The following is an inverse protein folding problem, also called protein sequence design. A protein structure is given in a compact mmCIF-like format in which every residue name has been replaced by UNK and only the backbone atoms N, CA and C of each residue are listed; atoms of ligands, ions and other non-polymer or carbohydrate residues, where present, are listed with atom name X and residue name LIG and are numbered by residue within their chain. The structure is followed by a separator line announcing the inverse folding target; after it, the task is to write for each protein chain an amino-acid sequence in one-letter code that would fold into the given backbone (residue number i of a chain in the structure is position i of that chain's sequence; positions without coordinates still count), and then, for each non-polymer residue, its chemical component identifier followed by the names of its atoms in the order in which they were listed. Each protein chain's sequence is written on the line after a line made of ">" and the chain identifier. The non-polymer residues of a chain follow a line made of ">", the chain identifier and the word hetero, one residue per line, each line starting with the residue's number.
data_IF_224001165443
#
_entry.id   IF_224001165443
#
_cell.length_a   1.000
_cell.length_b   1.000
_cell.length_c   1.000
_cell.angle_alpha   90.00
_cell.angle_beta   90.00
_cell.angle_gamma   90.00
#
_symmetry.space_group_name_H-M   'P 1'
#
loop_
_entity.id
_entity.type
_entity.pdbx_description
1 polymer ?
#
# COMPACT_ATOMS: atom_id res chain seq x y z
N UNK A 1 -16.73 19.85 -0.40
CA UNK A 1 -15.53 18.48 0.07
C UNK A 1 -16.31 17.43 0.49
N UNK A 2 -17.81 16.72 0.95
CA UNK A 2 -18.36 15.81 0.97
C UNK A 2 -18.74 15.08 -0.24
N UNK A 3 -19.22 15.80 -1.56
CA UNK A 3 -19.26 15.11 -2.61
C UNK A 3 -18.65 14.31 -3.14
N UNK A 4 -16.97 14.89 -2.80
CA UNK A 4 -16.02 14.26 -4.01
C UNK A 4 -15.57 13.11 -2.90
N UNK A 5 -15.33 13.04 -1.78
CA UNK A 5 -15.08 12.05 -0.49
C UNK A 5 -16.17 10.39 -0.89
N UNK A 6 -17.56 10.94 -0.85
CA UNK A 6 -18.43 9.79 -1.57
C UNK A 6 -18.37 9.39 -2.57
N UNK A 7 -18.01 10.33 -3.78
CA UNK A 7 -17.89 9.78 -4.79
C UNK A 7 -16.59 8.80 -5.01
N UNK A 8 -15.24 9.19 -4.70
CA UNK A 8 -14.26 8.48 -4.97
C UNK A 8 -14.65 7.14 -3.76
N UNK A 9 -15.07 7.16 -2.51
CA UNK A 9 -15.53 6.31 -1.64
C UNK A 9 -15.95 4.85 -2.71
N UNK A 10 -17.29 5.42 -3.54
CA UNK A 10 -18.19 4.27 -3.86
C UNK A 10 -17.69 3.93 -5.22
N UNK A 11 -16.44 5.02 -6.14
CA UNK A 11 -16.20 4.76 -7.60
C UNK A 11 -15.34 4.12 -7.71
N UNK A 12 -14.36 3.99 -6.43
CA UNK A 12 -12.59 3.67 -6.61
C UNK A 12 -13.08 1.94 -6.22
N UNK A 13 -13.71 1.31 -5.37
CA UNK A 13 -14.55 0.01 -5.53
C UNK A 13 -14.93 -0.35 -6.68
N UNK A 14 -15.65 0.30 -7.32
CA UNK A 14 -16.46 -0.36 -9.15
C UNK A 14 -15.63 -0.16 -9.53
N UNK A 15 -14.53 0.93 -9.79
CA UNK A 15 -13.18 0.64 -10.66
C UNK A 15 -12.41 -0.39 -10.41
N UNK A 16 -12.10 -1.06 -8.86
CA UNK A 16 -10.80 -1.42 -9.29
C UNK A 16 -11.65 -3.11 -9.36
N UNK A 17 -13.04 -3.40 -8.97
CA UNK A 17 -13.44 -4.56 -9.33
C UNK A 17 -13.56 -4.41 -11.49
N UNK A 18 -13.69 -3.79 -11.74
CA UNK A 18 -13.44 -3.63 -13.65
C UNK A 18 -12.25 -4.31 -13.84
N UNK A 19 -11.42 -3.03 -13.25
CA UNK A 19 -9.91 -3.40 -13.46
C UNK A 19 -9.18 -5.14 -12.84
N UNK A 20 -9.96 -5.43 -12.07
CA UNK A 20 -9.92 -6.59 -11.62
C UNK A 20 -10.21 -8.22 -12.02
N UNK A 21 -11.44 -7.75 -12.70
CA UNK A 21 -12.36 -8.73 -13.59
C UNK A 21 -12.30 -8.60 -14.72
N UNK A 22 -12.26 -7.19 -15.48
CA UNK A 22 -11.71 -7.29 -17.18
C UNK A 22 -10.63 -7.99 -17.54
N UNK A 23 -9.59 -7.55 -17.10
CA UNK A 23 -8.29 -8.98 -17.69
C UNK A 23 -8.66 -10.57 -17.27
N UNK A 24 -9.46 -10.77 -16.68
CA UNK A 24 -9.34 -12.37 -16.16
C UNK A 24 -10.36 -12.52 -17.42
N UNK A 25 -11.82 -12.11 -17.31
CA UNK A 25 -12.30 -12.04 -18.55
C UNK A 25 -12.30 -12.19 -19.90
N UNK A 26 -11.16 -11.07 -20.16
CA UNK A 26 -10.62 -11.14 -21.45
C UNK A 26 -9.70 -12.57 -21.75
N UNK A 27 -8.85 -12.91 -20.42
CA UNK A 27 -8.26 -13.93 -20.66
C UNK A 27 -8.85 -15.91 -20.62
N UNK A 28 -9.74 -15.49 -20.04
CA UNK A 28 -10.85 -16.90 -20.34
C UNK A 28 -11.34 -16.56 -21.36
N UNK A 29 -11.80 -15.70 -22.12
CA UNK A 29 -12.43 -15.62 -23.74
C UNK A 29 -12.28 -16.15 -24.89
N UNK A 30 -10.47 -16.72 -24.57
CA UNK A 30 -9.45 -16.91 -25.31
C UNK A 30 -9.13 -18.36 -25.47
N UNK A 31 -9.54 -19.08 -24.03
CA UNK A 31 -9.17 -20.37 -23.90
C UNK A 31 -10.71 -21.20 -24.05
N UNK A 32 -10.22 -21.85 -25.89
CA UNK A 32 -11.57 -22.84 -26.15
C UNK A 32 -10.77 -23.99 -26.04
N UNK A 33 -11.01 -25.07 -25.11
CA UNK A 33 -10.85 -26.41 -24.88
C UNK A 33 -11.17 -27.24 -25.77
N UNK A 34 -9.81 -27.75 -26.95
CA UNK A 34 -10.61 -28.19 -28.10
C UNK A 34 -10.19 -29.57 -27.67
N UNK A 35 -11.29 -30.83 -27.28
CA UNK A 35 -10.69 -32.05 -27.36
C UNK A 35 -10.75 -33.04 -28.24
N UNK A 36 -9.58 -32.81 -28.70
CA UNK A 36 -8.51 -33.96 -29.92
C UNK A 36 -8.92 -35.45 -29.53
N UNK A 37 -9.76 -36.22 -30.27
CA UNK A 37 -9.98 -37.73 -30.27
C UNK A 37 -9.26 -38.09 -31.34
N UNK A 38 -7.77 -38.52 -31.02
CA UNK A 38 -7.30 -39.45 -32.18
C UNK A 38 -7.42 -40.47 -32.14
N UNK A 39 -8.18 -40.86 -32.97
CA UNK A 39 -8.31 -42.44 -33.49
C UNK A 39 -7.41 -43.08 -34.51
N UNK A 40 -6.34 -43.64 -34.18
CA UNK A 40 -5.53 -44.22 -34.95
C UNK A 40 -5.48 -46.07 -34.86
N UNK A 41 -4.72 -46.47 -35.98
CA UNK A 41 -4.68 -47.62 -36.55
C UNK A 41 -3.43 -48.46 -36.40
N UNK A 42 -2.37 -47.49 -36.42
CA UNK A 42 -1.19 -47.48 -36.27
C UNK A 42 -0.35 -47.29 -35.00
N UNK A 43 0.02 -48.23 -34.39
CA UNK A 43 1.03 -48.36 -32.85
C UNK A 43 1.74 -46.83 -32.94
N UNK A 44 2.79 -47.14 -34.08
CA UNK A 44 3.81 -46.31 -34.31
C UNK A 44 3.51 -44.59 -34.22
N UNK A 45 2.38 -44.40 -34.87
CA UNK A 45 1.71 -42.82 -35.11
C UNK A 45 0.78 -42.85 -33.84
N UNK A 46 0.29 -44.02 -32.97
CA UNK A 46 -0.08 -43.59 -31.94
C UNK A 46 1.07 -43.03 -30.74
N UNK A 47 2.13 -43.70 -30.40
CA UNK A 47 3.24 -43.21 -29.83
C UNK A 47 3.94 -41.89 -30.40
N UNK A 48 3.71 -41.70 -31.34
CA UNK A 48 4.68 -40.35 -32.18
C UNK A 48 3.69 -39.00 -31.36
N UNK A 49 2.17 -38.86 -32.21
CA UNK A 49 1.00 -38.49 -31.37
C UNK A 49 1.40 -38.10 -29.53
N UNK A 50 1.02 -39.26 -28.84
CA UNK A 50 1.44 -39.30 -27.47
C UNK A 50 2.42 -38.37 -27.07
N UNK A 51 3.71 -38.40 -28.00
CA UNK A 51 5.25 -37.89 -27.36
C UNK A 51 4.87 -36.38 -27.66
N UNK A 52 4.00 -35.98 -28.92
CA UNK A 52 4.25 -35.03 -29.03
C UNK A 52 2.99 -33.88 -28.37
N UNK A 53 2.06 -34.81 -27.82
CA UNK A 53 0.45 -34.39 -26.69
C UNK A 53 1.52 -34.35 -25.23
N UNK A 54 2.47 -35.01 -24.93
CA UNK A 54 3.29 -35.08 -23.74
C UNK A 54 4.41 -33.71 -23.62
N UNK A 55 4.73 -33.09 -24.73
CA UNK A 55 5.32 -32.05 -25.06
C UNK A 55 4.60 -31.16 -25.16
N UNK A 56 2.87 -30.69 -25.71
CA UNK A 56 2.29 -30.15 -25.68
C UNK A 56 1.55 -29.48 -24.28
N UNK A 57 1.45 -30.69 -23.15
CA UNK A 57 1.04 -30.93 -22.13
C UNK A 57 2.09 -30.29 -21.15
N UNK A 58 3.60 -30.27 -21.36
CA UNK A 58 4.79 -29.59 -20.83
C UNK A 58 4.81 -27.74 -20.74
N UNK A 59 4.71 -27.59 -22.22
CA UNK A 59 4.41 -26.69 -22.85
C UNK A 59 3.05 -25.71 -21.82
N UNK A 60 1.71 -26.61 -21.76
CA UNK A 60 0.35 -25.98 -21.29
C UNK A 60 0.64 -25.98 -19.72
N UNK A 61 1.69 -26.49 -18.67
CA UNK A 61 1.99 -26.52 -17.64
C UNK A 61 2.86 -25.36 -17.18
N UNK A 62 4.04 -24.99 -18.61
CA UNK A 62 4.48 -23.57 -18.56
C UNK A 62 4.22 -22.49 -18.80
N UNK A 63 2.28 -22.65 -19.46
CA UNK A 63 1.47 -21.35 -19.74
C UNK A 63 0.82 -21.30 -18.48
N UNK A 64 0.29 -21.84 -17.95
CA UNK A 64 -0.28 -22.16 -16.57
C UNK A 64 0.18 -21.97 -15.75
N UNK A 65 1.80 -21.77 -15.25
CA UNK A 65 2.63 -20.97 -14.14
C UNK A 65 2.93 -20.06 -14.80
N UNK A 66 3.15 -19.32 -16.08
CA UNK A 66 3.16 -17.81 -15.92
C UNK A 66 2.01 -17.23 -15.87
N UNK A 67 1.09 -17.63 -16.34
CA UNK A 67 -0.40 -17.17 -16.32
C UNK A 67 -0.67 -16.88 -14.66
N UNK A 68 -0.23 -18.11 -13.27
CA UNK A 68 -0.24 -17.99 -12.00
C UNK A 68 0.35 -16.55 -11.68
N UNK A 69 1.79 -16.90 -12.13
CA UNK A 69 2.51 -15.84 -11.74
C UNK A 69 2.01 -14.27 -12.34
N UNK A 70 1.26 -13.97 -13.45
CA UNK A 70 0.93 -12.59 -14.12
C UNK A 70 -0.40 -12.64 -12.73
N UNK A 71 -1.36 -13.38 -12.59
CA UNK A 71 -2.42 -13.10 -11.76
C UNK A 71 -1.81 -12.33 -10.12
N UNK A 72 -0.72 -13.01 -9.37
CA UNK A 72 0.07 -12.46 -8.26
C UNK A 72 0.72 -11.17 -8.72
N UNK A 73 1.29 -11.31 -9.50
CA UNK A 73 1.71 -10.03 -9.81
C UNK A 73 0.75 -8.72 -10.15
N UNK A 74 -0.34 -9.15 -10.85
CA UNK A 74 -1.13 -8.06 -10.70
C UNK A 74 -1.96 -7.71 -9.20
N UNK A 75 -2.44 -8.77 -8.70
CA UNK A 75 -2.87 -8.62 -6.90
C UNK A 75 -1.62 -7.76 -6.73
N UNK A 76 -0.66 -8.18 -6.43
CA UNK A 76 0.23 -7.18 -5.70
C UNK A 76 0.68 -6.04 -6.15
N UNK A 77 0.63 -5.28 -7.13
CA UNK A 77 0.35 -4.32 -7.98
C UNK A 77 -0.53 -3.31 -7.55
N UNK A 78 -1.95 -3.96 -7.60
CA UNK A 78 -2.60 -3.21 -7.06
C UNK A 78 -3.23 -3.28 -5.71
N UNK A 79 -2.82 -3.89 -4.60
CA UNK A 79 -2.80 -3.84 -3.78
C UNK A 79 -1.77 -2.29 -3.22
N UNK A 80 -0.47 -2.66 -3.39
CA UNK A 80 0.28 -1.85 -3.62
C UNK A 80 0.05 -0.06 -4.20
N UNK A 81 -0.33 -0.02 -5.50
CA UNK A 81 -1.04 1.10 -5.66
C UNK A 81 -1.62 1.59 -4.33
N UNK A 82 -2.39 0.96 -3.92
CA UNK A 82 -4.00 0.98 -2.43
C UNK A 82 -2.89 1.82 -1.62
N UNK A 83 -1.80 0.87 -1.09
CA UNK A 83 -1.30 1.71 -0.05
C UNK A 83 -0.49 2.95 -0.59
N UNK A 84 -0.14 2.93 -1.90
CA UNK A 84 0.64 3.88 -2.40
C UNK A 84 0.02 5.53 -2.24
N UNK A 85 -1.59 5.12 -2.98
CA UNK A 85 -2.65 6.15 -3.19
C UNK A 85 -2.93 6.72 -2.21
N UNK A 86 -3.15 5.60 -1.01
CA UNK A 86 -3.91 6.47 0.21
C UNK A 86 -2.81 7.00 1.02
N UNK A 87 -1.53 6.41 1.45
CA UNK A 87 -0.53 6.82 1.90
C UNK A 87 -0.95 8.49 1.37
N UNK A 88 -0.63 8.49 -0.08
CA UNK A 88 -0.38 10.11 -0.32
C UNK A 88 -1.64 10.47 -0.39
N UNK A 89 -2.74 10.27 -0.67
CA UNK A 89 -3.57 11.62 -0.37
C UNK A 89 -4.14 11.27 1.34
N UNK A 90 -4.23 10.86 2.22
CA UNK A 90 -4.50 11.18 3.87
C UNK A 90 -3.11 11.49 4.24
N UNK A 91 -1.82 11.23 3.95
CA UNK A 91 -1.05 11.98 4.35
C UNK A 91 -0.80 13.90 3.65
N UNK A 92 -1.07 13.89 2.39
CA UNK A 92 -1.16 15.49 2.69
C UNK A 92 -2.71 16.04 2.91
N UNK A 93 -3.37 15.30 3.43
CA UNK A 93 -4.52 15.67 3.88
C UNK A 93 -4.35 16.31 5.59
N UNK A 94 -3.36 15.42 6.01
CA UNK A 94 -2.76 15.73 7.40
C UNK A 94 -2.16 16.96 7.58
N UNK A 95 -0.96 17.17 6.16
CA UNK A 95 -0.05 18.35 6.08
C UNK A 95 -0.80 19.62 5.68
N UNK A 96 -1.71 19.56 5.23
CA UNK A 96 -2.88 20.35 4.88
C UNK A 96 -3.93 21.10 6.02
N UNK A 97 -4.29 20.28 6.68
CA UNK A 97 -5.03 20.37 7.99
C UNK A 97 -3.90 20.64 8.74
N UNK A 98 -2.71 20.27 9.06
CA UNK A 98 -1.86 21.24 10.23
C UNK A 98 -1.13 22.67 9.51
N UNK A 99 -1.26 22.68 8.25
CA UNK A 99 -0.61 23.91 7.39
C UNK A 99 -2.11 24.91 8.05
N UNK A 100 -3.28 24.91 7.66
CA UNK A 100 -4.72 25.54 7.61
C UNK A 100 -4.66 26.07 9.46
N UNK A 101 -4.55 25.02 10.11
CA UNK A 101 -5.05 25.75 11.95
C UNK A 101 -3.73 26.52 12.05
N UNK A 102 -2.22 26.38 11.81
CA UNK A 102 -1.41 27.10 11.57
C UNK A 102 -1.73 28.54 11.18
N UNK A 103 -2.35 28.96 10.25
CA UNK A 103 -2.32 30.12 9.23
C UNK A 103 -4.13 30.98 9.83
N UNK A 104 -4.96 30.04 10.72
CA UNK A 104 -6.19 30.39 11.05
C UNK A 104 -5.86 30.79 12.62
N UNK A 105 -4.30 31.05 13.17
CA UNK A 105 -4.72 31.71 14.45
C UNK A 105 -5.29 30.66 15.70
N UNK A 106 -6.18 29.83 15.04
CA UNK A 106 -7.22 28.54 16.17
C UNK A 106 -6.00 28.20 17.15
N UNK A 107 -4.98 27.76 16.65
CA UNK A 107 -3.83 27.15 17.30
C UNK A 107 -3.77 27.75 18.81
N UNK A 108 -3.59 29.32 18.95
CA UNK A 108 -3.35 29.58 19.89
C UNK A 108 -4.08 29.34 21.34
N UNK A 109 -5.99 29.21 20.73
CA UNK A 109 -6.91 28.95 21.39
C UNK A 109 -6.55 27.08 21.82
N UNK A 110 -6.59 26.23 21.20
CA UNK A 110 -5.97 25.01 21.16
C UNK A 110 -5.02 24.38 22.04
N UNK A 111 -4.17 25.37 21.55
CA UNK A 111 -2.83 25.10 22.69
C UNK A 111 -3.16 25.45 24.58
N UNK A 112 -4.30 26.42 24.86
CA UNK A 112 -4.65 26.36 25.97
C UNK A 112 -5.31 25.21 26.23
N UNK A 113 -5.49 24.21 25.69
CA UNK A 113 -6.41 23.74 26.13
C UNK A 113 -5.64 21.93 26.40
N UNK A 114 -4.57 21.69 25.16
CA UNK A 114 -4.41 19.80 24.59
C UNK A 114 -2.75 20.74 24.30
N UNK A 115 -1.75 20.02 24.68
CA UNK A 115 -0.56 19.77 24.14
C UNK A 115 -0.39 19.83 22.50
N UNK A 116 0.42 20.30 21.99
CA UNK A 116 1.00 19.91 21.20
C UNK A 116 1.04 18.65 20.00
N UNK A 117 1.33 17.75 21.01
CA UNK A 117 1.75 16.14 20.90
C UNK A 117 0.45 15.57 20.27
N UNK A 118 -0.48 15.79 21.83
CA UNK A 118 -1.71 15.33 21.70
C UNK A 118 -2.95 15.65 20.62
N UNK A 119 -2.97 17.60 20.09
CA UNK A 119 -3.11 17.50 18.77
C UNK A 119 -2.89 16.68 17.76
N UNK A 120 -1.27 17.12 17.64
CA UNK A 120 -0.44 15.93 16.35
C UNK A 120 -1.09 14.73 16.24
N UNK A 121 -0.90 13.41 17.47
CA UNK A 121 -1.63 12.34 17.74
C UNK A 121 -3.09 12.25 16.82
N UNK A 122 -3.82 13.54 17.88
CA UNK A 122 -5.53 12.75 17.55
C UNK A 122 -5.61 13.68 16.21
N UNK A 123 -5.12 14.46 14.99
CA UNK A 123 -4.98 14.41 13.97
C UNK A 123 -4.98 13.55 13.18
N UNK A 124 -3.53 12.99 13.14
CA UNK A 124 -3.10 11.53 12.79
C UNK A 124 -3.94 9.99 12.44
N UNK A 125 -4.66 10.18 13.95
CA UNK A 125 -5.48 8.96 14.29
C UNK A 125 -7.08 9.18 13.30
N UNK A 126 -7.24 10.90 13.77
CA UNK A 126 -8.76 10.89 13.05
C UNK A 126 -8.91 10.66 11.32
N UNK A 127 -7.57 11.42 10.39
CA UNK A 127 -7.59 11.58 9.46
C UNK A 127 -7.54 10.00 9.14
N UNK A 128 -6.75 9.13 9.97
CA UNK A 128 -6.35 7.43 9.53
C UNK A 128 -7.52 6.84 10.07
N UNK A 129 -8.74 7.29 10.93
CA UNK A 129 -9.94 6.69 10.99
C UNK A 129 -10.76 6.52 9.70
N UNK A 130 -10.53 7.68 9.41
CA UNK A 130 -11.40 8.05 7.92
C UNK A 130 -10.90 6.85 6.85
N UNK A 131 -9.67 7.01 6.51
CA UNK A 131 -9.35 5.92 6.17
C UNK A 131 -9.23 4.39 5.89
N UNK A 132 -9.25 4.02 7.39
CA UNK A 132 -9.38 2.62 7.58
C UNK A 132 -11.29 2.43 7.23
N UNK A 133 -11.87 3.44 7.60
CA UNK A 133 -13.47 3.50 7.16
C UNK A 133 -13.44 3.61 5.77
N UNK A 134 -12.70 4.15 5.12
CA UNK A 134 -13.06 3.44 3.38
C UNK A 134 -12.22 2.33 3.18
N UNK A 135 -11.27 1.91 3.29
CA UNK A 135 -10.90 0.30 3.36
C UNK A 135 -12.16 -0.20 3.76
N UNK A 136 -12.80 -0.39 4.90
CA UNK A 136 -13.55 -1.12 5.24
C UNK A 136 -14.95 -1.31 4.29
N UNK A 137 -15.07 -0.15 4.03
CA UNK A 137 -16.28 0.19 3.13
C UNK A 137 -15.78 -0.55 1.71
N UNK A 138 -14.31 -0.24 1.22
CA UNK A 138 -13.97 -1.33 -0.44
C UNK A 138 -13.75 -2.48 0.12
N UNK A 139 -13.47 -3.27 1.01
CA UNK A 139 -13.60 -4.65 1.27
C UNK A 139 -15.03 -5.07 1.34
N UNK A 140 -15.69 -4.39 2.37
CA UNK A 140 -17.32 -5.01 1.78
C UNK A 140 -18.11 -5.12 0.25
N UNK A 141 -17.56 -3.80 -0.20
CA UNK A 141 -18.43 -3.40 -1.21
C UNK A 141 -17.70 -4.52 -2.46
N UNK A 142 -16.52 -5.03 -2.69
CA UNK A 142 -15.61 -5.88 -3.34
C UNK A 142 -16.54 -7.30 -3.33
N UNK A 143 -16.73 -7.70 -1.43
CA UNK A 143 -17.28 -8.84 -1.28
C UNK A 143 -18.91 -8.91 -1.75
N UNK A 144 -19.33 -7.85 -2.02
CA UNK A 144 -20.53 -7.90 -2.27
C UNK A 144 -21.07 -8.02 -3.46
N UNK A 145 -20.12 -7.41 -4.70
CA UNK A 145 -19.97 -7.45 -6.08
C UNK A 145 -19.33 -8.75 -6.34
N UNK A 146 -18.88 -9.34 -5.86
CA UNK A 146 -17.47 -10.84 -6.05
C UNK A 146 -18.48 -11.76 -6.05
N UNK A 147 -19.60 -11.88 -4.77
CA UNK A 147 -20.60 -12.87 -4.60
C UNK A 147 -21.26 -13.08 -5.83
N UNK A 148 -22.00 -12.23 -6.47
CA UNK A 148 -22.64 -12.45 -7.52
C UNK A 148 -22.28 -13.45 -9.07
N UNK A 149 -20.70 -12.75 -9.37
CA UNK A 149 -20.05 -13.00 -10.21
C UNK A 149 -19.10 -14.62 -9.89
N UNK A 150 -18.99 -15.05 -8.77
CA UNK A 150 -18.81 -16.44 -8.05
C UNK A 150 -19.64 -17.45 -8.41
N UNK A 151 -21.08 -17.08 -7.73
CA UNK A 151 -21.65 -17.19 -7.95
C UNK A 151 -22.41 -17.90 -9.80
N UNK A 152 -21.75 -16.98 -10.51
CA UNK A 152 -22.02 -17.36 -12.04
C UNK A 152 -20.87 -18.04 -12.78
N UNK A 153 -19.64 -18.28 -12.27
CA UNK A 153 -18.42 -18.63 -13.13
C UNK A 153 -17.64 -19.22 -11.63
N UNK A 154 -18.07 -20.43 -10.90
CA UNK A 154 -16.80 -20.76 -9.86
C UNK A 154 -15.51 -20.42 -10.54
N UNK A 155 -14.85 -20.82 -11.40
CA UNK A 155 -13.72 -20.40 -11.78
C UNK A 155 -12.43 -19.29 -11.52
N UNK A 156 -13.36 -18.12 -10.80
CA UNK A 156 -13.58 -16.81 -10.43
C UNK A 156 -12.80 -17.32 -8.71
N UNK A 157 -13.30 -17.90 -8.08
CA UNK A 157 -12.87 -18.88 -6.92
C UNK A 157 -10.98 -18.51 -6.48
N UNK A 158 -9.94 -18.53 -8.03
CA UNK A 158 -9.44 -18.19 -7.86
C UNK A 158 -8.67 -16.69 -7.65
N UNK A 159 -9.45 -16.04 -7.49
CA UNK A 159 -9.48 -14.88 -7.48
C UNK A 159 -9.52 -14.10 -5.82
N UNK A 160 -10.25 -14.95 -5.05
CA UNK A 160 -10.72 -14.59 -4.15
C UNK A 160 -9.13 -14.62 -3.13
N UNK A 161 -9.16 -12.98 -2.37
CA UNK A 161 -8.07 -12.78 -1.36
C UNK A 161 -7.66 -13.51 -0.62
N UNK A 162 -6.60 -14.25 0.18
CA UNK A 162 -6.74 -15.15 1.12
C UNK A 162 -6.79 -14.17 2.25
N UNK A 163 -7.36 -14.48 3.29
CA UNK A 163 -7.80 -13.89 4.79
C UNK A 163 -6.59 -13.37 5.37
N UNK A 164 -5.55 -13.84 5.46
CA UNK A 164 -4.64 -13.47 5.59
C UNK A 164 -3.48 -12.84 5.08
N UNK A 165 -3.66 -12.81 4.02
CA UNK A 165 -3.18 -11.72 3.24
C UNK A 165 -4.01 -10.18 3.20
N UNK A 166 -5.54 -10.16 3.44
CA UNK A 166 -6.03 -8.89 3.67
C UNK A 166 -5.61 -8.18 5.42
N UNK A 167 -5.11 -9.50 6.49
CA UNK A 167 -4.47 -8.63 7.51
C UNK A 167 -3.65 -8.35 7.17
N UNK A 168 -2.55 -8.68 6.47
CA UNK A 168 -1.59 -8.23 6.55
C UNK A 168 -1.52 -7.08 5.66
N UNK A 169 -2.15 -6.91 4.76
CA UNK A 169 -2.80 -5.69 3.78
C UNK A 169 -3.36 -4.54 4.97
N UNK A 170 -4.22 -4.54 5.58
CA UNK A 170 -4.47 -3.81 6.74
C UNK A 170 -3.32 -3.69 8.18
N UNK A 171 -2.22 -4.31 8.82
CA UNK A 171 -1.65 -4.01 9.19
C UNK A 171 -0.52 -2.92 8.52
N UNK A 172 -0.13 -3.76 7.08
CA UNK A 172 1.20 -2.83 6.50
C UNK A 172 0.35 -1.39 6.30
N UNK A 173 -0.59 -1.47 5.58
CA UNK A 173 -1.80 -0.26 5.42
C UNK A 173 -1.65 0.59 6.27
N UNK A 174 -2.08 0.05 7.79
CA UNK A 174 -2.44 1.14 8.79
C UNK A 174 -0.73 1.81 9.43
N UNK A 175 0.34 0.74 9.16
CA UNK A 175 1.59 0.93 9.86
C UNK A 175 2.43 1.77 8.87
N UNK A 176 1.95 1.95 7.58
CA UNK A 176 2.29 2.77 6.54
C UNK A 176 1.77 4.11 6.49
N UNK A 177 0.49 3.69 7.05
CA UNK A 177 -0.05 5.55 7.03
C UNK A 177 0.18 6.38 8.23
N UNK A 178 0.54 5.69 9.34
CA UNK A 178 1.04 6.02 10.50
C UNK A 178 2.23 6.31 10.38
N UNK A 179 3.45 6.08 9.85
CA UNK A 179 4.71 6.62 9.06
C UNK A 179 4.66 7.74 8.75
N UNK A 180 4.49 7.68 7.43
CA UNK A 180 4.42 8.31 6.23
C UNK A 180 3.42 9.69 6.66
N UNK A 181 2.08 9.61 7.30
CA UNK A 181 1.21 11.01 8.10
C UNK A 181 1.72 11.34 9.28
N UNK A 182 2.82 11.19 9.88
CA UNK A 182 4.09 11.54 10.99
C UNK A 182 4.93 12.46 10.52
N UNK A 183 5.54 11.54 9.18
CA UNK A 183 6.15 13.01 8.35
C UNK A 183 5.95 13.78 7.52
N UNK A 184 4.51 13.70 7.06
CA UNK A 184 3.65 14.40 6.55
C UNK A 184 2.62 15.81 7.00
N UNK A 185 2.58 15.48 8.78
CA UNK A 185 2.75 16.38 9.76
C UNK A 185 3.72 17.67 9.93
N UNK A 186 4.62 16.71 10.26
CA UNK A 186 6.19 17.52 10.25
C UNK A 186 6.21 18.66 9.21
N UNK A 187 5.82 18.17 8.14
CA UNK A 187 6.13 19.37 6.79
C UNK A 187 5.37 20.57 6.75
N UNK A 188 3.70 19.74 7.44
CA UNK A 188 2.95 20.76 7.48
C UNK A 188 3.12 22.25 8.62
N UNK A 189 4.30 21.27 9.77
CA UNK A 189 4.77 22.50 10.90
C UNK A 189 5.50 23.18 10.40
N UNK A 190 6.74 22.66 9.48
CA UNK A 190 7.74 23.45 9.01
C UNK A 190 7.61 24.74 8.27
N UNK A 191 6.39 24.31 7.36
CA UNK A 191 5.79 25.14 5.86
C UNK A 191 5.04 26.13 6.20
N UNK A 192 4.78 26.95 5.51
CA UNK A 192 4.33 28.40 5.23
C UNK A 192 3.15 28.33 4.42
N UNK A 193 3.23 27.38 3.27
CA UNK A 193 2.20 27.40 2.09
C UNK A 193 2.30 25.99 1.71
N UNK A 194 1.48 25.86 1.47
CA UNK A 194 0.84 24.57 0.28
C UNK A 194 1.78 24.45 -0.61
N UNK A 195 2.44 25.26 -1.52
CA UNK A 195 3.29 24.76 -2.30
C UNK A 195 4.59 24.68 -1.96
N UNK A 196 5.13 24.88 -1.03
CA UNK A 196 6.40 24.62 0.05
C UNK A 196 6.17 23.21 0.50
N UNK A 197 4.82 22.76 1.09
CA UNK A 197 4.61 21.54 1.61
C UNK A 197 4.97 20.67 0.28
N UNK A 198 4.27 21.08 -0.74
CA UNK A 198 4.60 20.17 -2.05
C UNK A 198 5.81 20.02 -2.45
N UNK A 199 6.61 20.75 -1.99
CA UNK A 199 8.04 20.57 -2.72
C UNK A 199 8.60 19.38 -1.57
N UNK A 200 8.54 19.75 -0.12
CA UNK A 200 9.29 18.82 0.48
C UNK A 200 8.88 17.29 0.86
N UNK A 201 7.51 17.31 -0.19
CA UNK A 201 6.52 15.91 -0.03
C UNK A 201 7.67 14.74 -0.73
N UNK A 202 8.41 15.42 -1.63
CA UNK A 202 9.41 14.48 -2.77
C UNK A 202 10.19 13.71 -1.68
N UNK A 203 10.69 13.52 -0.71
CA UNK A 203 11.80 13.14 0.68
C UNK A 203 10.98 12.10 1.19
N UNK A 204 9.73 12.58 1.03
CA UNK A 204 8.22 11.27 2.10
C UNK A 204 8.21 10.29 0.92
N UNK A 205 8.73 10.86 -0.44
CA UNK A 205 7.37 9.87 -1.75
C UNK A 205 8.60 9.18 -1.97
N UNK A 206 10.18 9.65 -2.33
CA UNK A 206 11.17 8.89 -2.94
C UNK A 206 10.97 7.14 -2.07
N UNK A 207 10.83 6.87 -0.62
CA UNK A 207 10.88 5.58 -0.48
C UNK A 207 10.01 4.75 -0.92
N UNK A 208 8.93 5.54 -1.01
CA UNK A 208 7.30 4.59 -1.22
C UNK A 208 7.58 4.40 -2.97
N UNK A 209 8.30 5.57 -3.78
CA UNK A 209 8.21 4.85 -5.07
C UNK A 209 9.48 4.21 -5.31
N UNK A 210 10.82 3.75 -4.35
CA UNK A 210 11.73 2.86 -4.35
C UNK A 210 11.46 1.90 -4.42
N UNK A 211 10.16 1.62 -3.10
CA UNK A 211 9.54 0.57 -2.61
C UNK A 211 8.49 -0.37 -4.21
N UNK A 212 7.82 0.78 -4.92
CA UNK A 212 7.25 0.15 -5.60
C UNK A 212 8.48 -0.50 -6.92
N UNK A 213 9.29 0.48 -7.44
CA UNK A 213 10.38 -0.08 -8.66
C UNK A 213 11.12 -1.61 -7.89
N UNK A 214 11.06 -1.65 -6.51
CA UNK A 214 11.59 -3.37 -5.68
C UNK A 214 10.35 -4.54 -6.42
N UNK A 215 9.75 -4.22 -6.50
CA UNK A 215 8.45 -5.30 -6.70
C UNK A 215 8.64 -6.39 -7.72
N UNK A 216 9.73 -5.75 -8.91
CA UNK A 216 10.14 -6.48 -9.57
C UNK A 216 11.34 -7.71 -9.29
N UNK A 217 11.77 -7.05 -8.60
CA UNK A 217 13.00 -7.70 -7.84
C UNK A 217 12.74 -8.71 -6.82
N UNK A 218 11.59 -8.51 -5.74
CA UNK A 218 10.31 -9.16 -5.03
C UNK A 218 10.23 -10.13 -5.75
N UNK A 219 9.46 -10.37 -7.01
CA UNK A 219 8.60 -11.06 -7.84
C UNK A 219 9.70 -12.13 -8.41
N UNK A 220 11.00 -12.03 -8.66
CA UNK A 220 11.95 -12.87 -9.46
C UNK A 220 12.69 -13.67 -8.14
N UNK A 221 13.03 -12.68 -6.77
CA UNK A 221 13.78 -13.62 -5.71
C UNK A 221 13.36 -12.52 -4.69
N UNK A 222 12.02 -13.52 -3.88
CA UNK A 222 11.28 -12.66 -2.78
C UNK A 222 12.24 -13.31 -1.55
N UNK A 223 13.10 -14.36 -1.33
CA UNK A 223 14.02 -14.91 -0.45
C UNK A 223 15.21 -14.41 -0.91
N UNK A 224 16.03 -13.70 -1.98
CA UNK A 224 17.20 -13.47 -1.64
C UNK A 224 17.76 -12.14 -0.78
N UNK A 225 18.62 -12.39 -0.28
CA UNK A 225 19.16 -11.96 1.17
C UNK A 225 18.93 -9.69 1.19
N UNK A 226 19.14 -9.56 -0.22
CA UNK A 226 18.59 -8.12 -0.65
C UNK A 226 17.46 -7.92 -0.62
N UNK A 227 16.56 -8.65 -0.47
CA UNK A 227 14.57 -8.51 -0.51
C UNK A 227 14.85 -8.64 0.45
N UNK A 228 15.49 -9.60 1.75
CA UNK A 228 14.81 -9.81 3.05
C UNK A 228 15.61 -8.82 3.82
N UNK A 229 16.23 -7.69 3.81
CA UNK A 229 16.83 -6.47 4.19
C UNK A 229 16.06 -5.24 3.68
N UNK A 230 15.85 -5.52 2.48
CA UNK A 230 15.41 -4.05 1.95
C UNK A 230 13.93 -4.24 2.93
N UNK A 231 12.96 -5.44 3.07
CA UNK A 231 12.04 -5.58 3.98
C UNK A 231 11.28 -5.27 5.24
N UNK A 232 12.66 -5.31 5.60
CA UNK A 232 12.82 -5.12 7.39
C UNK A 232 13.35 -2.98 7.34
N UNK A 233 13.87 -2.69 6.18
CA UNK A 233 13.62 -1.03 6.43
C UNK A 233 12.45 -0.21 6.40
N UNK A 234 11.76 0.34 7.53
CA UNK A 234 10.55 0.89 7.82
C UNK A 234 9.96 1.53 6.96
N UNK A 235 11.04 2.27 6.13
CA UNK A 235 10.15 3.30 5.09
C UNK A 235 10.01 2.47 3.44
N UNK A 236 10.55 1.58 3.71
CA UNK A 236 10.12 0.05 2.41
C UNK A 236 9.40 -0.92 2.59
N UNK A 237 9.11 -1.10 4.17
CA UNK A 237 8.84 -2.50 4.65
C UNK A 237 6.95 -2.30 4.53
N UNK A 238 6.19 -1.27 4.81
CA UNK A 238 4.70 -1.52 4.01
C UNK A 238 4.41 -2.15 2.96
N UNK A 239 5.49 -1.67 1.61
CA UNK A 239 5.15 -2.04 0.60
C UNK A 239 6.24 -3.73 0.51
N UNK A 240 7.23 -3.90 0.48
CA UNK A 240 7.84 -4.60 -0.19
C UNK A 240 8.00 -5.84 0.86
N UNK A 241 7.61 -6.03 2.71
CA UNK A 241 7.14 -7.11 3.21
C UNK A 241 5.04 -7.42 2.76
N UNK A 242 5.08 -6.35 2.49
CA UNK A 242 3.69 -6.94 2.06
C UNK A 242 3.48 -7.83 0.72
N UNK A 243 4.34 -7.30 0.14
CA UNK A 243 4.36 -7.93 -1.66
C UNK A 243 5.10 -9.36 -1.68
N UNK A 244 6.11 -9.46 -0.28
CA UNK A 244 6.73 -11.08 -0.19
C UNK A 244 5.37 -11.60 0.57
N UNK A 245 4.37 -11.50 1.37
CA UNK A 245 3.47 -12.14 2.01
C UNK A 245 2.94 -12.58 1.03
N UNK A 246 2.51 -11.86 -0.09
CA UNK A 246 1.35 -12.10 -1.29
C UNK A 246 2.12 -13.40 -2.11
N UNK A 247 3.97 -12.89 -2.62
CA UNK A 247 4.30 -14.12 -3.91
C UNK A 247 4.95 -15.37 -2.69
N UNK A 248 5.19 -14.96 -1.38
CA UNK A 248 5.82 -16.16 -0.77
C UNK A 248 5.67 -15.88 0.59
N UNK A 249 5.28 -16.43 1.23
CA UNK A 249 5.02 -15.76 2.63
C UNK A 249 6.51 -16.12 3.36
N UNK A 250 6.75 -15.51 4.20
CA UNK A 250 8.09 -14.99 4.32
C UNK A 250 8.42 -16.02 6.14
N UNK A 251 9.04 -16.44 6.62
CA UNK A 251 9.22 -17.26 8.26
C UNK A 251 8.37 -15.69 9.25
N UNK A 252 7.24 -16.20 9.69
CA UNK A 252 6.70 -15.62 10.51
C UNK A 252 7.92 -14.39 11.76
N UNK A 253 8.84 -15.05 12.23
CA UNK A 253 9.86 -13.97 13.04
C UNK A 253 10.42 -12.56 11.75
N UNK A 254 10.45 -13.08 10.60
CA UNK A 254 10.41 -11.78 9.60
C UNK A 254 9.08 -10.83 9.92
N UNK A 255 8.28 -11.50 9.36
CA UNK A 255 7.39 -10.23 9.81
C UNK A 255 7.38 -9.89 10.61
N UNK A 256 7.35 -10.79 12.23
CA UNK A 256 7.00 -10.06 13.59
C UNK A 256 8.43 -9.36 14.08
N UNK A 257 9.63 -8.93 13.18
CA UNK A 257 10.86 -8.20 13.37
C UNK A 257 10.33 -6.53 12.47
N UNK A 258 10.02 -6.89 11.19
CA UNK A 258 9.75 -5.95 10.51
C UNK A 258 8.19 -5.10 11.00
N UNK A 259 7.47 -5.82 11.34
CA UNK A 259 6.51 -4.77 12.24
C UNK A 259 6.86 -4.03 13.41
N UNK A 260 7.47 -4.47 14.10
CA UNK A 260 8.36 -4.59 15.50
C UNK A 260 9.24 -3.14 15.10
N UNK A 261 9.59 -2.61 13.82
CA UNK A 261 10.89 -1.82 13.60
C UNK A 261 10.28 -0.69 12.98
N UNK A 262 8.98 -0.99 12.21
CA UNK A 262 8.27 -0.27 12.03
C UNK A 262 6.99 0.58 13.20
N UNK A 263 7.05 -0.05 14.28
CA UNK A 263 6.15 0.32 15.56
C UNK A 263 7.06 1.29 16.10
N UNK A 264 8.57 0.72 16.03
CA UNK A 264 9.64 1.15 16.84
C UNK A 264 10.11 2.89 16.23
N UNK A 265 10.01 2.59 14.67
CA UNK A 265 10.42 3.96 14.17
C UNK A 265 9.33 4.78 14.08
N UNK A 266 7.98 4.49 14.09
CA UNK A 266 6.67 5.61 14.07
C UNK A 266 6.93 6.07 15.98
N UNK A 267 7.38 5.54 16.71
CA UNK A 267 7.51 5.96 18.04
C UNK A 267 8.60 6.98 17.95
N UNK A 268 9.51 6.65 17.53
CA UNK A 268 10.58 7.63 17.12
C UNK A 268 10.47 8.88 16.51
N UNK A 269 9.57 8.54 15.20
CA UNK A 269 9.27 10.04 14.48
C UNK A 269 8.41 10.48 15.30
N UNK A 270 7.37 9.94 15.75
CA UNK A 270 6.37 10.94 16.52
C UNK A 270 6.76 11.55 17.29
N UNK A 271 7.69 11.26 18.37
CA UNK A 271 8.85 12.15 19.61
C UNK A 271 9.43 13.09 19.27
N UNK A 272 10.06 12.78 17.54
CA UNK A 272 10.71 13.74 16.99
C UNK A 272 9.95 14.54 15.97
N UNK A 273 8.74 14.14 15.56
CA UNK A 273 8.18 15.34 14.67
C UNK A 273 7.23 16.51 15.70
N UNK A 274 6.78 15.63 17.21
CA UNK A 274 6.24 16.39 17.75
C UNK A 274 6.65 17.83 18.78
N UNK A 275 7.89 17.51 19.22
CA UNK A 275 9.29 18.25 19.01
C UNK A 275 9.34 19.62 17.91
N UNK A 276 9.45 19.42 16.60
CA UNK A 276 9.49 20.11 15.50
C UNK A 276 8.10 20.40 15.46
N UNK A 277 6.73 20.30 15.44
CA UNK A 277 5.13 20.59 15.60
C UNK A 277 5.01 21.72 17.05
N UNK A 278 5.64 21.52 18.12
CA UNK A 278 5.65 22.79 19.07
C UNK A 278 6.43 23.86 18.60
N UNK A 279 7.71 23.87 18.16
CA UNK A 279 8.59 25.04 17.58
C UNK A 279 8.04 25.56 16.32
N UNK A 280 7.49 24.66 15.38
CA UNK A 280 7.51 25.21 13.71
C UNK A 280 5.65 25.47 14.11
N UNK A 281 4.94 25.38 14.81
CA UNK A 281 3.85 25.81 15.23
C UNK A 281 3.45 27.56 15.37
N UNK A 282 4.82 27.76 16.28
CA UNK A 282 4.81 28.93 16.91
C UNK A 282 5.57 29.87 15.80
N UNK A 283 5.95 29.41 14.86
CA UNK A 283 6.84 30.33 13.89
C UNK A 283 5.90 30.67 12.82
N UNK A 284 5.55 32.37 12.67
CA UNK A 284 5.18 32.65 11.45
C UNK A 284 5.67 33.26 10.81
N UNK A 285 5.78 33.35 9.32
CA UNK A 285 6.58 33.89 8.14
C UNK A 285 8.01 33.68 7.84
N UNK A 286 8.33 33.07 8.59
CA UNK A 286 9.83 32.65 8.23
C UNK A 286 10.08 31.27 8.31
N UNK A 287 10.81 31.17 7.16
CA UNK A 287 11.21 29.31 6.73
C UNK A 287 12.67 29.17 7.72
N UNK A 288 12.57 28.27 8.41
CA UNK A 288 13.35 27.87 9.36
C UNK A 288 14.42 26.94 8.43
N UNK A 289 15.69 27.07 8.41
CA UNK A 289 16.68 26.42 7.73
C UNK A 289 17.44 25.43 8.54
N UNK A 290 17.40 24.01 8.08
CA UNK A 290 18.23 23.09 8.24
C UNK A 290 18.74 23.27 10.01
N UNK A 291 20.03 23.70 10.39
CA UNK A 291 20.50 24.25 11.49
C UNK A 291 19.98 24.75 12.39
N UNK A 292 18.46 25.71 12.02
CA UNK A 292 17.53 25.94 13.10
C UNK A 292 16.57 24.84 13.30
N UNK A 293 16.26 23.69 12.30
CA UNK A 293 15.58 22.45 12.87
C UNK A 293 16.47 21.91 13.95
N UNK A 294 17.30 21.94 13.99
CA UNK A 294 18.59 21.08 14.30
C UNK A 294 19.05 21.58 15.46
N UNK A 295 18.64 23.01 15.87
CA UNK A 295 18.54 23.08 16.96
C UNK A 295 17.42 23.14 17.86
N UNK A 296 16.29 23.38 17.21
CA UNK A 296 15.21 23.23 18.29
C UNK A 296 14.88 21.98 18.66
N UNK A 297 15.12 20.59 17.80
CA UNK A 297 15.58 19.25 18.68
C UNK A 297 16.49 19.38 19.79
N UNK A 298 17.34 20.20 19.69
CA UNK A 298 18.01 20.22 21.63
C UNK A 298 17.16 20.98 21.98
N UNK A 299 16.72 22.39 21.98
CA UNK A 299 16.12 23.26 23.06
C UNK A 299 14.81 22.22 23.39
N UNK A 300 13.81 21.10 22.83
CA UNK A 300 13.18 21.05 23.30
C UNK A 300 12.90 20.10 24.15
N UNK A 301 13.95 19.91 24.98
CA UNK A 301 14.55 19.12 26.20
C UNK A 301 14.28 19.65 27.67
N UNK A 302 13.18 21.11 27.48
CA UNK A 302 13.62 21.74 29.12
C UNK A 302 11.32 21.80 28.56
#
# INVERSE_FOLDING_TARGET
>A
RTTSFVVLTLLAPAIMTVVMILPAKLATMGEKTQHIVVVTSTPQFGEMVREQLSSADAEDDGQETKDSSGKKFMEVVVMVMLIYVAVLLYGISVMRSVLEEKNSRVLEVLLSSATSTELMIGKIFGVGAVGLTQIIVWVVMAGVFAMPALAMQPDLSQLIVPPGVLVAFAVFFLLGYLLFSTLYAAIGAITTTEQEGQQLQFVVVIPLVLSVFMLSTVMQAPDSPTVVWLSMVPFLAPVVMYARIVIQTPPLWQIALSVFLLIATIAGLLLLCSRIYRVGILIYGKRPNLPEILKWLKYAKS
#
